data_IF_643646407040
#
_entry.id   IF_643646407040
#
_cell.length_a   1.000
_cell.length_b   1.000
_cell.length_c   1.000
_cell.angle_alpha   90.00
_cell.angle_beta   90.00
_cell.angle_gamma   90.00
#
_symmetry.space_group_name_H-M   'P 1'
#
loop_
_entity.id
_entity.type
_entity.pdbx_description
1 polymer ?
#
# COMPACT_ATOMS: atom_id res chain seq x y z
N UNK A 1 10.82 13.07 -34.72
CA UNK A 1 10.67 12.21 -34.36
C UNK A 1 9.88 11.45 -34.14
N UNK A 2 9.67 9.89 -34.28
CA UNK A 2 8.15 9.01 -34.33
C UNK A 2 7.91 8.97 -33.02
N UNK A 3 6.43 9.25 -32.61
CA UNK A 3 6.39 8.76 -30.74
C UNK A 3 6.58 7.87 -30.69
N UNK A 4 7.52 7.47 -28.92
CA UNK A 4 7.69 6.34 -28.61
C UNK A 4 6.40 5.18 -28.67
N UNK A 5 7.07 4.35 -29.47
CA UNK A 5 6.25 3.19 -29.62
C UNK A 5 6.56 2.24 -28.11
N UNK A 6 5.04 2.29 -27.60
CA UNK A 6 5.22 1.22 -26.57
C UNK A 6 5.19 -0.08 -26.58
N UNK A 7 5.54 -1.21 -25.54
CA UNK A 7 5.43 -2.07 -26.03
C UNK A 7 3.99 -2.51 -26.05
N UNK A 8 4.37 -3.42 -26.97
CA UNK A 8 2.62 -4.11 -26.84
C UNK A 8 2.37 -4.82 -25.76
N UNK A 9 0.73 -4.08 -25.67
CA UNK A 9 -0.22 -4.35 -24.32
C UNK A 9 -0.50 -6.02 -24.09
N UNK A 10 -0.28 -6.95 -25.18
CA UNK A 10 -0.17 -8.41 -25.00
C UNK A 10 0.90 -8.71 -24.58
N UNK A 11 2.18 -8.10 -24.81
CA UNK A 11 3.57 -8.75 -24.30
C UNK A 11 3.46 -8.53 -22.82
N UNK A 12 2.76 -9.62 -22.07
CA UNK A 12 2.89 -9.98 -20.32
C UNK A 12 3.15 -9.13 -19.75
N UNK A 13 3.08 -8.54 -18.57
CA UNK A 13 3.77 -7.37 -18.24
C UNK A 13 4.66 -8.24 -17.35
N UNK A 14 6.07 -7.79 -17.56
CA UNK A 14 7.71 -7.85 -16.98
C UNK A 14 7.55 -7.20 -15.61
N UNK A 15 7.48 -7.87 -14.62
CA UNK A 15 7.64 -7.19 -13.06
C UNK A 15 8.50 -6.50 -12.78
N UNK A 16 8.35 -5.86 -12.39
CA UNK A 16 9.65 -5.02 -11.51
C UNK A 16 9.97 -5.10 -10.15
N UNK A 17 10.96 -5.91 -10.52
CA UNK A 17 11.82 -6.40 -9.07
C UNK A 17 12.20 -5.69 -7.90
N UNK A 18 12.85 -4.14 -8.53
CA UNK A 18 12.40 -2.97 -7.97
C UNK A 18 11.44 -2.65 -6.87
N UNK A 19 10.32 -2.26 -7.74
CA UNK A 19 8.72 -2.40 -7.13
C UNK A 19 9.00 -3.16 -6.10
N UNK A 20 8.77 -4.46 -6.30
CA UNK A 20 8.32 -5.59 -5.03
C UNK A 20 9.87 -5.54 -4.21
N UNK A 21 10.82 -5.13 -4.43
CA UNK A 21 11.80 -4.86 -3.48
C UNK A 21 11.33 -3.85 -2.38
N UNK A 22 11.35 -2.73 -2.68
CA UNK A 22 10.95 -1.68 -2.32
C UNK A 22 9.27 -2.03 -1.52
N UNK A 23 8.49 -3.05 -1.57
CA UNK A 23 7.06 -3.65 -1.07
C UNK A 23 7.25 -4.32 -0.01
N UNK A 24 8.36 -5.24 -0.28
CA UNK A 24 9.09 -6.36 0.69
C UNK A 24 9.56 -5.27 1.59
N UNK A 25 10.54 -4.70 1.74
CA UNK A 25 11.23 -3.83 2.59
C UNK A 25 10.26 -2.52 3.11
N UNK A 26 9.28 -2.24 3.08
CA UNK A 26 7.71 -1.86 3.33
C UNK A 26 7.60 -2.72 3.91
N UNK A 27 6.89 -3.64 3.91
CA UNK A 27 6.31 -4.62 4.86
C UNK A 27 6.81 -4.86 5.94
N UNK A 28 8.34 -5.40 5.83
CA UNK A 28 9.43 -5.40 6.81
C UNK A 28 9.42 -4.90 7.71
N UNK A 29 9.08 -3.24 7.54
CA UNK A 29 9.40 -2.47 8.51
C UNK A 29 7.95 -2.62 9.53
N UNK A 30 6.61 -2.56 8.90
CA UNK A 30 5.59 -2.74 9.00
C UNK A 30 5.48 -4.12 10.52
N UNK A 31 5.94 -5.37 9.95
CA UNK A 31 6.28 -6.49 10.76
C UNK A 31 6.92 -5.81 12.10
N UNK A 32 8.00 -5.54 12.07
CA UNK A 32 9.14 -5.20 12.70
C UNK A 32 8.25 -4.19 14.12
N UNK A 33 7.59 -3.60 13.62
CA UNK A 33 7.11 -2.07 14.58
C UNK A 33 6.00 -2.64 15.05
N UNK A 34 5.05 -3.88 14.59
CA UNK A 34 3.66 -4.33 15.27
C UNK A 34 4.45 -5.07 16.20
N UNK A 35 5.35 -5.86 16.26
CA UNK A 35 5.87 -6.83 16.94
C UNK A 35 6.67 -6.26 18.36
N UNK A 36 7.26 -4.83 17.60
CA UNK A 36 8.04 -3.79 18.76
C UNK A 36 6.83 -3.14 19.59
N UNK A 37 5.69 -2.84 19.11
CA UNK A 37 4.63 -1.87 19.81
C UNK A 37 3.99 -3.54 21.25
N UNK A 38 3.77 -4.41 20.31
CA UNK A 38 3.36 -5.86 21.62
C UNK A 38 4.51 -5.71 22.64
N UNK A 39 5.84 -5.86 22.25
CA UNK A 39 6.60 -6.17 23.13
C UNK A 39 6.84 -4.79 24.54
N UNK A 40 6.71 -3.42 23.50
CA UNK A 40 6.58 -2.08 24.89
C UNK A 40 5.33 -2.51 25.60
N UNK A 41 3.79 -2.46 24.86
CA UNK A 41 2.75 -2.60 25.97
C UNK A 41 3.33 -3.54 26.84
N UNK A 42 3.90 -4.59 26.83
CA UNK A 42 3.95 -6.24 27.78
C UNK A 42 4.94 -5.49 28.89
N UNK A 43 6.03 -4.10 28.63
CA UNK A 43 6.90 -3.79 28.66
C UNK A 43 7.95 -4.56 29.10
N UNK A 44 8.39 -5.62 28.22
CA UNK A 44 9.48 -6.25 27.66
C UNK A 44 10.48 -4.99 27.73
N UNK A 45 11.92 -5.60 28.31
CA UNK A 45 12.93 -4.32 28.12
C UNK A 45 14.32 -5.09 27.37
N UNK A 46 13.75 -5.36 25.97
CA UNK A 46 14.61 -6.05 24.80
C UNK A 46 15.60 -4.76 24.11
N UNK A 47 15.55 -3.78 24.37
CA UNK A 47 16.11 -2.61 23.51
C UNK A 47 16.61 -2.82 24.98
N UNK A 48 17.70 -3.20 25.95
CA UNK A 48 18.41 -2.34 26.97
C UNK A 48 19.77 -2.75 26.17
N UNK A 49 19.84 -4.03 25.61
CA UNK A 49 21.18 -4.69 25.01
C UNK A 49 21.62 -4.25 23.52
N UNK A 50 20.63 -3.15 22.77
CA UNK A 50 21.07 -3.00 21.63
C UNK A 50 21.17 -1.57 21.76
N UNK A 51 22.72 -1.37 20.78
CA UNK A 51 22.78 0.14 20.71
C UNK A 51 21.86 0.98 20.28
N UNK A 52 21.65 1.96 21.15
CA UNK A 52 20.12 2.97 20.52
C UNK A 52 20.02 3.47 19.13
N UNK A 53 20.89 3.39 18.58
CA UNK A 53 21.17 3.79 16.87
C UNK A 53 20.00 2.46 16.47
N UNK A 54 20.14 1.63 16.75
CA UNK A 54 19.63 0.44 15.29
C UNK A 54 18.45 -0.28 16.32
N UNK A 55 18.03 -0.09 17.29
CA UNK A 55 16.50 0.01 17.93
C UNK A 55 15.82 0.88 16.86
N UNK A 56 15.75 2.46 17.16
CA UNK A 56 14.30 2.64 15.77
C UNK A 56 14.58 2.45 14.45
N UNK A 57 15.80 2.30 13.55
CA UNK A 57 16.00 2.12 12.54
C UNK A 57 15.14 0.40 11.99
N UNK A 58 15.28 -0.19 13.08
CA UNK A 58 14.56 -1.84 12.92
C UNK A 58 13.31 -1.80 12.84
N UNK A 59 12.87 -1.34 13.75
CA UNK A 59 11.83 -1.81 14.89
C UNK A 59 10.17 -0.26 14.77
N UNK A 60 10.80 0.57 14.91
CA UNK A 60 10.19 1.82 14.67
C UNK A 60 9.47 2.67 13.47
N UNK A 61 10.14 1.74 12.32
CA UNK A 61 9.87 2.72 11.03
C UNK A 61 8.69 2.00 10.09
N UNK A 62 7.47 1.45 11.00
CA UNK A 62 6.35 0.91 10.15
C UNK A 62 5.62 2.18 9.70
N UNK A 63 5.46 3.19 9.90
CA UNK A 63 4.88 4.27 9.26
C UNK A 63 6.00 5.03 8.38
N UNK A 64 6.89 4.93 8.21
CA UNK A 64 7.88 4.72 6.93
C UNK A 64 7.12 4.00 5.95
N UNK A 65 7.65 2.30 6.06
CA UNK A 65 6.94 1.53 5.62
C UNK A 65 5.51 1.56 4.73
N UNK A 66 5.28 2.54 5.42
CA UNK A 66 3.46 2.32 4.71
C UNK A 66 3.27 3.54 3.77
N UNK A 67 4.46 4.71 4.11
CA UNK A 67 4.79 5.80 3.43
C UNK A 67 5.45 4.94 1.85
N UNK A 68 6.27 4.14 1.96
CA UNK A 68 6.93 3.67 0.84
C UNK A 68 5.58 2.73 0.33
N UNK A 69 4.81 2.20 0.92
CA UNK A 69 3.55 1.38 0.07
C UNK A 69 2.64 2.75 -0.64
N UNK A 70 2.37 3.76 -0.60
CA UNK A 70 1.66 4.65 -0.99
C UNK A 70 1.95 5.41 -2.05
N UNK A 71 3.93 5.49 -1.94
CA UNK A 71 4.57 5.86 -3.47
C UNK A 71 4.55 4.44 -4.36
N UNK A 72 4.81 3.61 -3.68
CA UNK A 72 4.19 2.43 -5.07
C UNK A 72 3.21 2.30 -5.92
N UNK A 73 2.20 2.66 -4.45
CA UNK A 73 0.88 2.35 -5.25
C UNK A 73 0.16 3.68 -6.21
N UNK A 74 0.86 4.66 -5.74
CA UNK A 74 0.35 6.00 -6.45
C UNK A 74 1.53 5.59 -8.35
N UNK A 75 2.51 5.10 -7.86
CA UNK A 75 3.18 4.62 -9.25
C UNK A 75 2.89 3.61 -9.88
N UNK A 76 1.67 2.29 -9.93
CA UNK A 76 1.34 1.42 -9.79
C UNK A 76 0.09 1.11 -10.48
N UNK A 77 -1.06 2.58 -9.74
CA UNK A 77 -2.24 3.08 -10.01
C UNK A 77 -1.78 3.84 -11.50
N UNK A 78 -1.28 4.52 -12.12
CA UNK A 78 -1.15 5.06 -12.65
C UNK A 78 -0.72 4.88 -14.12
N UNK A 79 0.54 4.03 -13.96
CA UNK A 79 1.43 3.33 -15.04
C UNK A 79 0.57 2.18 -15.29
N UNK A 80 -0.17 1.51 -14.37
CA UNK A 80 -1.43 0.49 -15.12
C UNK A 80 -2.61 1.59 -16.23
N UNK A 81 -2.44 2.60 -15.48
CA UNK A 81 -3.79 3.42 -16.01
C UNK A 81 -3.34 4.13 -17.90
N UNK A 82 -2.06 3.93 -17.64
CA UNK A 82 -1.30 4.99 -19.13
C UNK A 82 -1.51 3.81 -20.01
N UNK A 83 -0.73 2.41 -19.34
CA UNK A 83 -0.61 0.78 -20.14
C UNK A 83 -2.10 0.58 -20.63
N UNK A 84 -3.18 0.54 -20.26
CA UNK A 84 -4.47 0.47 -19.99
C UNK A 84 -4.76 0.55 -21.07
N UNK A 85 -5.44 2.05 -20.86
CA UNK A 85 -6.44 3.01 -21.79
C UNK A 85 -5.05 4.34 -22.52
N UNK A 86 -4.06 4.00 -22.50
CA UNK A 86 -2.60 5.30 -22.99
C UNK A 86 -2.74 6.43 -22.73
N UNK A 87 -3.49 7.21 -21.96
CA UNK A 87 -3.65 8.16 -21.47
C UNK A 87 -4.92 8.43 -20.22
N UNK A 88 -4.80 9.05 -19.38
CA UNK A 88 -5.50 8.97 -18.23
C UNK A 88 -6.78 9.91 -18.56
N UNK A 89 -6.81 10.51 -19.52
CA UNK A 89 -8.30 11.16 -20.14
C UNK A 89 -8.76 9.77 -20.50
N UNK A 90 -8.94 8.88 -20.98
CA UNK A 90 -9.35 7.73 -21.08
C UNK A 90 -9.64 6.70 -20.78
N UNK A 91 -9.58 6.76 -19.39
CA UNK A 91 -9.69 6.01 -18.51
C UNK A 91 -11.15 5.41 -18.28
N UNK A 92 -11.11 3.82 -18.85
CA UNK A 92 -12.74 3.41 -18.68
C UNK A 92 -12.80 3.32 -16.66
N UNK A 93 -13.76 3.81 -16.37
CA UNK A 93 -13.61 4.26 -14.70
C UNK A 93 -14.67 3.07 -14.28
N UNK A 94 -15.48 2.05 -14.75
CA UNK A 94 -16.36 1.06 -14.39
C UNK A 94 -15.32 0.32 -14.52
N UNK A 95 -14.49 -0.08 -15.88
CA UNK A 95 -13.29 -1.29 -15.40
C UNK A 95 -12.52 -1.08 -14.91
N UNK A 96 -12.01 0.37 -14.57
CA UNK A 96 -11.24 0.75 -13.51
C UNK A 96 -11.64 -0.22 -11.84
N UNK A 97 -12.86 0.60 -11.84
CA UNK A 97 -13.45 0.02 -10.24
C UNK A 97 -13.47 -1.64 -10.00
N UNK A 98 -13.92 -2.05 -11.22
CA UNK A 98 -13.79 -3.32 -11.03
C UNK A 98 -13.02 -4.32 -10.85
N UNK A 99 -11.69 -3.80 -11.50
CA UNK A 99 -10.39 -4.34 -11.53
C UNK A 99 -10.46 -3.67 -10.07
N UNK A 100 -10.20 -3.27 -9.45
CA UNK A 100 -10.01 -2.91 -8.19
C UNK A 100 -10.65 -3.28 -7.55
N UNK A 101 -11.95 -3.95 -7.27
CA UNK A 101 -12.43 -4.65 -6.58
C UNK A 101 -12.39 -5.63 -6.61
N UNK A 102 -12.09 -6.41 -7.80
CA UNK A 102 -11.57 -8.16 -8.30
C UNK A 102 -10.16 -7.84 -7.19
N UNK A 103 -9.57 -6.93 -6.88
CA UNK A 103 -8.34 -7.38 -6.30
C UNK A 103 -8.15 -7.21 -4.97
N UNK A 104 -9.14 -6.43 -4.22
CA UNK A 104 -8.82 -6.09 -2.85
C UNK A 104 -10.19 -6.63 -2.15
N UNK A 105 -11.48 -6.34 -2.59
CA UNK A 105 -12.97 -6.96 -2.09
C UNK A 105 -12.54 -8.31 -1.33
N UNK A 106 -12.37 -9.72 -2.05
CA UNK A 106 -12.53 -11.26 -1.83
C UNK A 106 -11.46 -10.72 -0.48
N UNK A 107 -10.40 -10.71 -0.34
CA UNK A 107 -9.34 -10.79 0.79
C UNK A 107 -9.85 -10.13 2.12
N UNK A 108 -10.54 -8.46 1.92
CA UNK A 108 -10.68 -7.73 2.61
C UNK A 108 -12.07 -7.73 3.31
N UNK A 109 -13.00 -8.39 2.70
CA UNK A 109 -14.60 -8.74 3.28
C UNK A 109 -14.15 -10.52 3.90
N UNK A 110 -13.58 -11.20 3.36
CA UNK A 110 -12.89 -12.34 4.49
C UNK A 110 -12.25 -11.77 5.62
N UNK A 111 -11.56 -10.91 5.40
CA UNK A 111 -11.17 -10.42 6.89
C UNK A 111 -12.01 -9.79 8.11
N UNK A 112 -12.61 -9.16 6.97
CA UNK A 112 -13.75 -8.46 8.27
C UNK A 112 -15.04 -9.46 8.44
N UNK A 113 -15.26 -10.11 7.57
CA UNK A 113 -15.84 -11.10 8.40
C UNK A 113 -15.08 -12.51 9.57
N UNK A 114 -13.96 -12.28 9.48
CA UNK A 114 -13.18 -13.52 10.33
C UNK A 114 -12.97 -12.50 12.08
N UNK A 115 -12.09 -10.84 11.62
CA UNK A 115 -12.54 -10.41 12.57
C UNK A 115 -13.74 -10.44 13.60
N UNK A 116 -15.17 -10.27 12.85
CA UNK A 116 -16.45 -9.91 13.27
C UNK A 116 -16.48 -11.25 14.39
N UNK A 117 -16.54 -12.63 13.84
CA UNK A 117 -16.27 -13.73 14.79
C UNK A 117 -15.59 -13.75 15.63
N UNK A 118 -14.06 -13.54 15.17
CA UNK A 118 -13.34 -13.30 16.82
C UNK A 118 -13.90 -12.36 17.70
N UNK A 119 -14.37 -11.63 17.39
CA UNK A 119 -14.28 -10.38 17.97
C UNK A 119 -16.25 -10.82 18.99
N UNK A 120 -17.30 -11.37 18.07
CA UNK A 120 -18.25 -12.11 19.00
C UNK A 120 -17.90 -13.22 19.82
N UNK A 121 -16.88 -13.86 19.27
CA UNK A 121 -16.56 -15.14 19.79
C UNK A 121 -15.52 -14.76 21.31
N UNK A 122 -15.11 -13.60 21.61
CA UNK A 122 -14.37 -12.67 23.10
C UNK A 122 -13.35 -13.18 22.78
N UNK A 123 -12.64 -13.29 21.34
CA UNK A 123 -10.70 -13.58 21.86
C UNK A 123 -10.31 -12.28 21.84
N UNK A 124 -9.23 -12.62 22.65
CA UNK A 124 -8.50 -11.59 23.64
C UNK A 124 -7.65 -10.90 22.14
N UNK A 125 -7.75 -9.51 21.97
CA UNK A 125 -6.74 -8.80 21.11
C UNK A 125 -8.01 -8.66 19.97
N UNK A 126 -9.16 -9.17 20.06
CA UNK A 126 -9.52 -8.65 18.49
C UNK A 126 -11.34 -8.07 18.88
N UNK A 127 -11.57 -7.82 19.93
CA UNK A 127 -13.06 -7.26 20.95
C UNK A 127 -12.26 -5.84 20.37
N UNK A 128 -13.81 -5.13 19.69
CA UNK A 128 -13.79 -3.44 19.84
C UNK A 128 -14.82 -3.13 20.76
N UNK A 129 -13.84 -2.61 21.55
CA UNK A 129 -14.40 -1.65 22.94
C UNK A 129 -15.65 -0.86 22.69
N UNK A 130 -16.21 -0.87 23.69
CA UNK A 130 -17.58 0.05 23.24
C UNK A 130 -17.25 1.36 23.16
N UNK A 131 -16.26 1.94 23.83
CA UNK A 131 -15.65 3.29 24.04
C UNK A 131 -15.60 3.49 22.31
N UNK A 132 -15.13 3.06 21.35
CA UNK A 132 -14.67 3.67 20.13
C UNK A 132 -15.93 3.48 18.87
N UNK A 133 -17.08 2.96 19.66
CA UNK A 133 -18.51 3.00 19.32
C UNK A 133 -18.46 1.27 18.39
N UNK A 134 -18.17 0.30 19.33
CA UNK A 134 -17.87 -1.20 18.84
C UNK A 134 -18.63 -1.36 17.76
N UNK A 135 -18.76 -2.86 17.40
CA UNK A 135 -18.35 -3.53 16.39
C UNK A 135 -18.86 -2.91 14.70
N UNK A 136 -20.54 -2.85 15.11
CA UNK A 136 -21.18 -2.18 14.30
C UNK A 136 -20.26 -0.72 13.46
N UNK A 137 -19.83 -0.02 14.29
CA UNK A 137 -19.37 1.53 13.93
C UNK A 137 -17.86 1.30 13.34
N UNK A 138 -17.37 0.32 13.50
CA UNK A 138 -15.68 -0.56 13.17
C UNK A 138 -16.15 -0.91 11.97
N UNK A 139 -17.43 -1.67 11.56
CA UNK A 139 -17.78 -2.43 10.02
C UNK A 139 -17.68 -1.10 9.39
N UNK A 140 -18.65 -0.33 9.72
CA UNK A 140 -18.92 0.83 9.01
C UNK A 140 -17.72 1.71 8.94
N UNK A 141 -16.92 1.81 9.57
CA UNK A 141 -16.23 2.27 8.92
C UNK A 141 -14.82 1.86 8.09
N UNK A 142 -14.56 0.41 8.45
CA UNK A 142 -13.75 -0.06 7.56
C UNK A 142 -14.59 -0.40 5.94
N UNK A 143 -15.74 -0.39 5.76
CA UNK A 143 -16.55 -0.97 4.63
C UNK A 143 -16.66 0.73 3.55
N UNK A 144 -16.65 1.85 4.56
CA UNK A 144 -16.62 3.50 3.84
C UNK A 144 -15.02 3.75 4.15
N UNK A 145 -14.21 3.33 4.52
CA UNK A 145 -12.97 3.65 4.50
C UNK A 145 -12.29 4.77 5.44
N UNK A 146 -13.08 4.67 6.65
CA UNK A 146 -12.92 6.35 7.44
C UNK A 146 -12.15 5.40 8.98
N UNK A 147 -11.71 4.14 8.75
CA UNK A 147 -10.87 4.03 10.01
C UNK A 147 -10.51 4.81 10.70
N UNK A 148 -9.26 5.83 10.12
CA UNK A 148 -8.60 6.77 10.70
C UNK A 148 -9.15 8.13 10.97
N UNK A 149 -10.57 8.42 10.62
CA UNK A 149 -11.21 8.99 11.26
C UNK A 149 -12.18 8.81 12.27
N UNK A 150 -12.35 7.12 12.32
CA UNK A 150 -12.88 6.99 13.77
C UNK A 150 -11.77 6.78 14.76
N UNK A 151 -10.90 6.67 14.50
CA UNK A 151 -9.72 6.25 15.63
C UNK A 151 -9.71 7.60 15.90
N UNK A 152 -9.10 8.29 15.31
CA UNK A 152 -8.74 10.16 15.59
C UNK A 152 -10.13 10.48 16.47
N UNK A 153 -10.66 10.29 16.37
CA UNK A 153 -12.09 10.74 17.24
C UNK A 153 -12.76 9.58 18.68
N UNK A 154 -12.22 8.83 18.80
CA UNK A 154 -12.80 7.80 19.34
C UNK A 154 -11.32 6.72 20.16
N UNK A 155 -10.00 7.28 19.85
CA UNK A 155 -9.01 5.84 20.08
C UNK A 155 -8.95 5.30 18.97
N UNK A 156 -7.48 4.59 19.47
CA UNK A 156 -7.13 3.72 18.92
C UNK A 156 -8.21 1.88 18.92
N UNK A 157 -8.40 1.28 17.66
CA UNK A 157 -9.12 0.38 17.60
C UNK A 157 -7.90 -0.75 17.85
N UNK A 158 -8.76 -2.07 18.21
CA UNK A 158 -7.57 -3.47 17.95
C UNK A 158 -6.84 -3.56 17.13
N UNK A 159 -5.58 -3.99 17.09
CA UNK A 159 -4.61 -3.84 16.27
C UNK A 159 -4.58 -4.46 15.24
N UNK A 160 -5.61 -5.70 14.63
CA UNK A 160 -6.12 -6.11 13.70
C UNK A 160 -7.00 -5.64 12.86
N UNK A 161 -7.80 -4.20 13.82
CA UNK A 161 -8.49 -3.57 13.13
C UNK A 161 -7.74 -2.27 12.46
N UNK A 162 -6.93 -1.71 13.32
CA UNK A 162 -6.25 -0.67 12.92
C UNK A 162 -5.20 -0.09 12.15
N UNK A 163 -4.52 -2.01 11.39
CA UNK A 163 -3.83 -1.85 10.43
C UNK A 163 -4.64 -1.46 9.10
N UNK A 164 -5.98 -1.12 9.12
CA UNK A 164 -6.85 -1.04 8.15
C UNK A 164 -7.11 0.48 7.92
N UNK A 165 -6.36 1.45 8.39
CA UNK A 165 -6.34 3.12 8.41
C UNK A 165 -5.97 3.45 7.13
N UNK A 166 -4.48 2.67 6.85
CA UNK A 166 -4.03 2.77 5.38
C UNK A 166 -4.82 2.33 4.02
N UNK A 167 -5.08 1.51 4.57
CA UNK A 167 -6.01 0.95 3.30
C UNK A 167 -7.38 2.03 3.13
N UNK A 168 -7.95 2.63 4.21
CA UNK A 168 -8.60 3.75 4.05
C UNK A 168 -8.00 4.94 3.30
N UNK A 169 -6.87 5.63 3.50
CA UNK A 169 -6.11 6.36 2.22
C UNK A 169 -5.87 5.88 1.29
N UNK A 170 -5.55 4.66 1.12
CA UNK A 170 -5.33 4.39 -0.48
C UNK A 170 -6.92 4.08 -1.30
N UNK A 171 -7.67 3.11 -0.93
CA UNK A 171 -9.02 3.13 -1.67
C UNK A 171 -10.32 4.65 -1.51
N UNK A 172 -9.85 5.71 -0.44
CA UNK A 172 -10.74 6.93 -1.25
C UNK A 172 -9.66 7.63 -2.25
N UNK A 173 -8.61 7.59 -2.19
CA UNK A 173 -7.51 8.11 -3.24
C UNK A 173 -8.05 7.31 -4.38
N UNK A 174 -7.97 6.27 -4.55
CA UNK A 174 -8.86 5.06 -5.93
C UNK A 174 -10.08 5.43 -6.21
N UNK A 175 -10.73 5.46 -5.57
CA UNK A 175 -12.53 5.90 -5.37
C UNK A 175 -12.10 7.32 -6.32
N UNK A 176 -11.28 8.32 -5.92
CA UNK A 176 -11.42 9.82 -6.78
C UNK A 176 -10.09 9.68 -8.27
N UNK A 177 -9.81 9.18 -7.72
CA UNK A 177 -8.66 8.62 -8.94
C UNK A 177 -9.01 8.89 -10.14
N UNK A 178 -9.86 7.92 -11.24
CA UNK A 178 -10.41 7.54 -12.33
C UNK A 178 -11.12 9.07 -12.90
N UNK A 179 -11.88 9.43 -11.52
CA UNK A 179 -12.77 10.30 -12.00
C UNK A 179 -11.90 11.71 -12.43
N UNK A 180 -11.16 12.06 -11.55
CA UNK A 180 -10.20 12.99 -11.20
C UNK A 180 -9.03 12.96 -13.01
N UNK A 181 -8.87 11.33 -12.96
CA UNK A 181 -7.98 11.51 -14.22
C UNK A 181 -8.82 11.83 -15.50
N UNK A 182 -10.33 11.56 -15.48
CA UNK A 182 -10.70 11.84 -16.74
C UNK A 182 -11.36 13.26 -17.00
N UNK A 183 -11.45 14.08 -15.43
CA UNK A 183 -11.81 15.36 -15.80
C UNK A 183 -10.80 16.77 -15.87
N UNK A 184 -9.59 15.66 -15.38
CA UNK A 184 -8.10 16.45 -15.52
C UNK A 184 -7.52 16.19 -16.56
N UNK A 185 -7.95 15.25 -17.51
CA UNK A 185 -7.51 14.32 -18.19
C UNK A 185 -6.32 15.33 -19.40
N UNK A 186 -6.31 16.64 -19.07
CA UNK A 186 -4.78 17.50 -19.78
C UNK A 186 -3.58 17.13 -18.67
N UNK A 187 -2.92 16.48 -19.34
CA UNK A 187 -1.78 16.21 -18.29
C UNK A 187 -1.04 17.28 -17.06
N UNK A 188 -1.64 18.90 -17.93
CA UNK A 188 -0.94 19.61 -17.15
C UNK A 188 -1.83 19.68 -15.98
N UNK A 189 -2.99 20.31 -16.18
CA UNK A 189 -4.11 20.15 -14.58
C UNK A 189 -3.50 19.15 -14.00
N UNK A 190 -3.80 17.99 -13.99
CA UNK A 190 -3.41 16.69 -13.43
C UNK A 190 -2.30 16.91 -12.49
N UNK A 191 -0.71 17.24 -13.33
CA UNK A 191 0.25 17.70 -12.70
C UNK A 191 0.28 18.84 -11.60
N UNK A 192 -0.32 19.82 -12.06
CA UNK A 192 -1.29 21.13 -10.85
C UNK A 192 -1.34 20.39 -9.51
N UNK A 193 -2.52 19.54 -9.96
CA UNK A 193 -2.92 18.97 -8.71
C UNK A 193 -2.35 18.01 -7.94
N UNK A 194 -1.55 17.69 -8.80
CA UNK A 194 -0.30 16.34 -7.62
C UNK A 194 0.12 16.79 -7.00
N UNK A 195 0.90 18.32 -7.55
CA UNK A 195 1.90 19.48 -6.73
C UNK A 195 1.09 20.22 -5.51
N UNK A 196 -0.16 20.03 -5.96
CA UNK A 196 -0.84 20.75 -4.73
C UNK A 196 -1.15 19.80 -3.77
N UNK A 197 -0.87 18.53 -4.10
CA UNK A 197 -1.33 17.18 -2.87
C UNK A 197 -0.15 17.28 -2.49
N UNK A 198 1.20 17.23 -3.32
CA UNK A 198 2.61 17.25 -2.51
C UNK A 198 2.94 18.15 -1.42
N UNK A 199 2.41 19.14 -1.52
CA UNK A 199 2.53 20.64 -1.01
C UNK A 199 1.57 20.34 0.40
N UNK A 200 0.55 19.83 0.01
CA UNK A 200 -0.75 19.65 1.18
C UNK A 200 -0.15 18.93 2.49
N UNK A 201 0.60 17.77 2.30
CA UNK A 201 0.90 16.55 2.69
C UNK A 201 1.92 17.07 4.29
N UNK A 202 2.95 17.47 4.00
CA UNK A 202 3.53 18.05 5.30
C UNK A 202 2.70 19.14 6.61
N UNK A 203 1.35 19.69 5.92
CA UNK A 203 0.47 20.30 6.79
C UNK A 203 -0.32 19.54 7.08
N UNK A 204 -0.86 18.15 6.40
CA UNK A 204 -1.60 17.27 6.87
C UNK A 204 -1.22 16.53 7.90
N UNK A 205 -0.13 16.41 8.44
CA UNK A 205 0.98 16.21 9.10
C UNK A 205 1.18 16.74 10.57
N UNK A 206 0.47 18.42 10.11
CA UNK A 206 1.70 19.04 11.63
C UNK A 206 0.26 20.21 11.46
N UNK A 207 -0.21 21.00 10.78
CA UNK A 207 -0.86 21.60 10.72
C UNK A 207 -2.65 21.59 11.25
N UNK A 208 -2.84 21.05 10.61
CA UNK A 208 -4.40 20.52 10.46
C UNK A 208 -4.66 19.28 11.43
N UNK A 209 -3.48 19.02 12.17
CA UNK A 209 -4.20 18.33 13.41
C UNK A 209 -4.47 18.85 14.27
N UNK A 210 -4.46 19.49 14.83
CA UNK A 210 -5.31 20.05 16.19
C UNK A 210 -4.75 19.17 17.27
N UNK A 211 -3.21 19.03 16.99
CA UNK A 211 -2.82 18.56 18.13
C UNK A 211 -3.41 16.57 18.79
N UNK A 212 -4.08 16.05 17.65
CA UNK A 212 -4.45 15.03 17.82
C UNK A 212 -3.05 13.92 16.40
N UNK A 213 -2.50 13.34 17.92
CA UNK A 213 -1.47 12.52 17.20
C UNK A 213 -1.77 11.35 16.46
N UNK A 214 -3.07 10.80 16.66
CA UNK A 214 -3.88 9.71 15.95
C UNK A 214 -3.75 10.79 14.24
N UNK A 215 -4.65 11.68 14.71
CA UNK A 215 -4.69 12.37 13.01
C UNK A 215 -3.43 12.91 12.26
N UNK A 216 -2.22 13.05 12.93
CA UNK A 216 -1.44 13.64 12.75
C UNK A 216 -0.71 12.48 11.56
N UNK A 217 -0.62 10.81 12.02
CA UNK A 217 0.23 10.45 11.75
C UNK A 217 -0.97 9.56 10.11
N UNK A 218 -2.40 9.48 10.44
CA UNK A 218 -3.02 8.55 9.47
C UNK A 218 -4.35 9.29 8.94
N UNK A 219 -3.94 10.36 8.91
CA UNK A 219 -4.73 11.78 7.91
C UNK A 219 -4.84 11.31 6.44
N UNK A 220 -6.25 11.88 5.28
CA UNK A 220 -5.98 11.25 4.42
C UNK A 220 -5.06 12.20 3.78
N UNK A 221 -4.81 13.80 4.09
CA UNK A 221 -4.13 14.60 3.80
C UNK A 221 -2.89 15.13 3.90
N UNK A 222 -1.96 14.03 5.45
CA UNK A 222 -0.84 13.57 5.49
C UNK A 222 -0.64 12.52 5.31
N UNK A 223 -1.16 11.97 4.05
CA UNK A 223 -0.49 10.57 3.12
C UNK A 223 -0.90 10.67 2.18
N UNK A 224 -1.38 11.50 1.05
CA UNK A 224 -1.48 12.14 -0.38
C UNK A 224 -0.09 12.13 -1.05
N UNK A 225 1.10 12.95 -0.01
CA UNK A 225 1.71 13.45 -1.00
C UNK A 225 2.72 12.26 -1.37
N UNK A 226 2.88 11.20 -0.89
CA UNK A 226 3.50 10.16 -1.18
C UNK A 226 2.99 9.29 -2.58
N UNK A 227 1.28 9.11 -2.26
CA UNK A 227 0.29 9.11 -3.25
C UNK A 227 0.71 9.60 -4.81
N UNK A 228 0.80 10.96 -4.42
CA UNK A 228 0.83 12.24 -5.65
C UNK A 228 2.07 11.99 -6.24
N UNK A 229 3.28 11.96 -5.47
CA UNK A 229 4.47 11.86 -5.93
C UNK A 229 4.81 10.11 -6.48
N UNK A 230 4.34 8.93 -6.32
CA UNK A 230 4.06 7.91 -7.08
C UNK A 230 3.39 8.03 -8.36
N UNK A 231 2.25 8.88 -8.52
CA UNK A 231 1.45 9.32 -9.60
C UNK A 231 2.32 9.95 -10.72
N UNK A 232 3.27 10.90 -10.46
CA UNK A 232 4.08 12.09 -10.76
C UNK A 232 5.15 11.30 -11.81
N UNK A 233 5.60 10.17 -10.65
CA UNK A 233 6.63 9.27 -10.91
C UNK A 233 6.46 8.68 -12.21
N UNK A 234 5.23 7.75 -12.42
CA UNK A 234 4.72 7.60 -13.42
C UNK A 234 4.79 7.94 -14.50
N UNK A 235 4.34 9.36 -14.53
CA UNK A 235 4.34 10.11 -15.94
C UNK A 235 5.49 10.97 -15.98
N UNK A 236 6.04 11.09 -15.53
CA UNK A 236 8.20 11.13 -15.46
C UNK A 236 8.55 10.31 -16.56
N UNK A 237 8.57 8.91 -15.67
CA UNK A 237 8.78 7.60 -16.42
C UNK A 237 8.05 7.26 -17.60
N UNK A 238 7.02 7.52 -18.05
CA UNK A 238 6.55 6.91 -19.29
C UNK A 238 6.72 8.27 -20.39
N UNK A 239 7.58 9.01 -20.16
CA UNK A 239 7.64 10.40 -21.03
C UNK A 239 9.01 10.40 -21.05
N UNK A 240 9.70 10.35 -20.14
CA UNK A 240 10.99 10.60 -20.15
C UNK A 240 12.00 9.39 -20.14
N UNK A 241 12.85 9.65 -21.06
CA UNK A 241 13.88 8.75 -21.13
C UNK A 241 14.79 9.06 -20.61
N UNK A 242 15.75 8.52 -19.31
CA UNK A 242 17.09 8.61 -18.76
C UNK A 242 18.29 8.46 -19.10
N UNK A 243 19.16 8.65 -19.71
CA UNK A 243 20.28 8.22 -19.60
C UNK A 243 21.02 7.39 -18.58
N UNK A 244 21.68 6.43 -18.86
CA UNK A 244 22.34 5.72 -17.48
C UNK A 244 23.16 6.10 -16.53
N UNK A 245 23.93 6.93 -16.60
CA UNK A 245 24.57 7.83 -15.84
C UNK A 245 23.66 8.42 -14.98
N UNK A 246 22.82 9.57 -15.29
CA UNK A 246 21.10 9.83 -14.65
C UNK A 246 20.66 8.96 -14.07
N UNK A 247 19.94 7.25 -14.39
CA UNK A 247 19.41 6.87 -13.50
C UNK A 247 20.17 6.16 -12.41
N UNK A 248 21.62 5.92 -12.70
CA UNK A 248 22.59 5.31 -11.61
C UNK A 248 22.73 6.31 -10.39
N UNK A 249 23.30 7.75 -11.11
CA UNK A 249 22.74 8.74 -10.07
C UNK A 249 21.36 8.89 -9.30
N UNK A 250 20.15 8.92 -9.78
CA UNK A 250 19.06 8.72 -9.32
C UNK A 250 19.17 7.31 -8.30
N UNK A 251 18.62 6.22 -8.46
CA UNK A 251 19.13 4.96 -7.99
C UNK A 251 20.30 5.37 -6.90
N UNK A 252 21.37 5.66 -6.92
CA UNK A 252 22.44 5.74 -5.74
C UNK A 252 21.68 6.80 -4.46
N UNK A 253 21.26 8.25 -5.03
CA UNK A 253 20.92 9.41 -4.25
C UNK A 253 19.43 8.61 -3.64
N UNK A 254 18.64 7.54 -4.27
CA UNK A 254 17.17 7.56 -3.64
C UNK A 254 17.89 6.22 -2.65
N UNK A 255 18.52 5.41 -2.78
CA UNK A 255 19.45 4.85 -1.71
C UNK A 255 19.38 4.99 -0.58
N UNK A 256 20.62 6.22 -1.26
CA UNK A 256 21.21 7.17 -0.37
C UNK A 256 19.78 8.21 0.98
N UNK A 257 19.23 8.07 0.20
CA UNK A 257 17.71 8.90 1.53
C UNK A 257 16.96 7.68 2.13
N UNK A 258 16.80 7.00 1.82
CA UNK A 258 15.92 5.94 1.90
C UNK A 258 16.85 5.63 3.24
N UNK A 259 18.02 4.94 3.09
CA UNK A 259 18.88 4.64 4.59
C UNK A 259 19.24 5.75 5.29
N UNK A 260 19.75 7.13 4.92
CA UNK A 260 19.46 8.40 6.05
C UNK A 260 18.21 8.51 6.31
N UNK A 261 16.88 8.42 6.17
CA UNK A 261 15.56 8.57 6.45
C UNK A 261 15.47 7.49 7.71
N UNK A 262 15.35 6.04 6.90
CA UNK A 262 15.24 4.90 7.84
C UNK A 262 16.19 4.49 8.84
N UNK A 263 17.66 4.43 8.36
CA UNK A 263 18.79 4.64 9.84
C UNK A 263 18.67 5.76 11.02
N UNK A 264 18.25 6.48 10.34
CA UNK A 264 18.26 7.61 11.15
C UNK A 264 16.76 8.36 11.81
N UNK A 265 16.03 7.57 12.01
CA UNK A 265 14.67 8.11 12.05
C UNK A 265 14.50 8.53 13.20
N UNK A 266 15.09 8.59 14.18
CA UNK A 266 15.10 9.25 15.39
C UNK A 266 15.22 10.67 15.70
N UNK A 267 16.74 10.32 14.78
CA UNK A 267 17.53 11.67 14.60
C UNK A 267 16.62 12.44 13.88
N UNK A 268 16.19 11.89 12.48
CA UNK A 268 15.09 12.92 11.89
C UNK A 268 14.09 13.09 12.15
N UNK A 269 13.63 12.59 13.08
CA UNK A 269 11.94 13.33 14.16
C UNK A 269 12.42 14.48 14.89
N UNK A 270 13.55 14.07 15.61
CA UNK A 270 13.92 15.44 16.06
C UNK A 270 14.01 16.99 15.39
N UNK A 271 14.61 16.77 14.25
CA UNK A 271 15.14 17.81 13.79
C UNK A 271 14.03 18.71 13.23
N UNK A 272 14.31 19.83 12.19
CA UNK A 272 13.29 20.77 11.47
C UNK A 272 12.22 20.05 10.81
N UNK A 273 13.11 18.85 9.93
CA UNK A 273 12.37 18.15 8.77
C UNK A 273 11.16 17.14 9.25
N UNK A 274 11.90 16.72 9.88
CA UNK A 274 10.41 15.95 11.14
C UNK A 274 9.56 16.66 11.78
N UNK A 275 10.05 17.39 12.64
CA UNK A 275 9.16 18.46 12.90
C UNK A 275 8.20 18.75 12.14
N UNK A 276 8.51 19.36 10.76
CA UNK A 276 7.68 19.74 9.47
C UNK A 276 6.74 18.94 8.52
N UNK A 277 7.15 17.51 9.18
CA UNK A 277 6.68 16.59 8.52
C UNK A 277 6.84 16.25 6.97
N UNK A 278 8.39 17.00 6.81
CA UNK A 278 8.80 16.93 5.57
C UNK A 278 9.89 15.59 5.28
N UNK A 279 10.02 14.58 6.59
CA UNK A 279 11.14 13.48 6.67
C UNK A 279 10.02 12.22 5.75
N UNK A 280 8.44 12.24 6.09
CA UNK A 280 8.10 11.41 5.29
C UNK A 280 8.21 11.54 3.65
N UNK A 281 7.96 13.32 3.46
CA UNK A 281 8.10 13.26 2.01
C UNK A 281 9.03 13.25 0.95
N UNK A 282 10.59 13.48 2.07
CA UNK A 282 11.46 13.39 1.74
C UNK A 282 11.82 11.95 1.32
N UNK A 283 11.37 10.96 2.32
CA UNK A 283 11.30 9.50 2.18
C UNK A 283 10.57 8.35 0.91
N UNK A 284 9.27 9.79 0.57
CA UNK A 284 8.87 9.50 -0.57
C UNK A 284 9.51 9.85 -1.62
N UNK A 285 10.18 10.48 -1.81
CA UNK A 285 10.87 10.84 -3.07
C UNK A 285 11.84 10.18 -3.02
N UNK A 286 12.66 9.72 -2.04
CA UNK A 286 13.91 8.76 -2.59
C UNK A 286 13.40 6.88 -2.76
N UNK A 287 12.30 7.23 -2.11
CA UNK A 287 11.20 5.87 -2.80
C UNK A 287 11.14 5.86 -4.36
N UNK A 288 10.41 7.39 -4.95
CA UNK A 288 10.14 7.57 -6.29
C UNK A 288 11.42 7.25 -7.33
N UNK A 289 12.57 7.69 -6.85
CA UNK A 289 14.12 8.06 -7.49
C UNK A 289 14.56 6.55 -7.72
N UNK A 290 14.37 6.05 -6.83
CA UNK A 290 14.81 4.00 -6.78
C UNK A 290 13.80 3.74 -8.11
N UNK A 291 11.97 3.85 -7.87
CA UNK A 291 11.24 3.33 -8.70
C UNK A 291 11.73 3.86 -10.37
N UNK A 292 11.91 5.14 -10.70
CA UNK A 292 12.19 5.18 -11.90
C UNK A 292 13.37 4.88 -12.39
N UNK A 293 14.65 4.83 -11.86
CA UNK A 293 15.58 3.74 -12.19
C UNK A 293 15.51 2.40 -12.19
N UNK A 294 14.72 1.66 -11.28
CA UNK A 294 14.63 0.18 -11.57
C UNK A 294 13.81 -0.11 -12.58
N UNK A 295 12.65 0.77 -13.08
CA UNK A 295 11.71 0.57 -13.98
C UNK A 295 12.11 0.63 -15.49
N UNK A 296 13.15 1.80 -15.54
CA UNK A 296 14.03 1.74 -16.81
C UNK A 296 15.40 1.49 -17.01
N UNK A 297 16.07 0.87 -15.87
CA UNK A 297 16.73 0.06 -16.06
C UNK A 297 16.30 -1.48 -16.70
N UNK A 298 14.90 -1.68 -16.08
CA UNK A 298 14.64 -3.16 -16.12
C UNK A 298 15.58 -4.11 -14.82
N UNK A 299 15.94 -3.25 -14.21
CA UNK A 299 16.86 -4.19 -13.16
C UNK A 299 16.27 -5.45 -12.51
N UNK A 300 17.17 -6.29 -12.59
CA UNK A 300 16.40 -7.67 -11.55
C UNK A 300 17.72 -8.31 -10.67
N UNK A 301 16.79 -8.21 -9.50
CA UNK A 301 17.08 -8.79 -8.35
C UNK A 301 18.23 -10.04 -8.43
N UNK A 302 18.91 -9.96 -7.62
CA UNK A 302 20.18 -11.25 -7.29
C UNK A 302 19.12 -12.09 -6.10
N UNK A 303 19.39 -13.64 -6.80
CA UNK A 303 18.51 -14.35 -5.82
C UNK A 303 18.56 -14.63 -4.45
N UNK A 304 20.09 -13.95 -3.70
CA UNK A 304 19.83 -13.54 -2.38
C UNK A 304 18.61 -13.19 -2.22
N UNK A 305 17.98 -12.20 -2.63
CA UNK A 305 16.81 -10.68 -2.21
C UNK A 305 15.45 -11.69 -2.17
N UNK A 306 15.76 -12.84 -2.68
CA UNK A 306 14.43 -13.66 -3.37
C UNK A 306 13.44 -13.59 -2.12
N UNK A 307 13.66 -13.84 -0.67
CA UNK A 307 12.75 -13.99 0.18
C UNK A 307 12.08 -12.68 0.14
N UNK A 308 12.54 -11.58 0.49
CA UNK A 308 12.13 -9.89 0.18
C UNK A 308 11.20 -9.74 -1.01
N UNK A 309 11.60 -9.89 -1.85
CA UNK A 309 10.68 -10.06 -2.78
C UNK A 309 9.53 -10.96 -3.30
N UNK A 310 9.25 -12.03 -2.50
CA UNK A 310 8.60 -12.92 -2.38
C UNK A 310 7.75 -12.25 -0.97
N UNK A 311 7.76 -11.41 0.06
CA UNK A 311 7.29 -10.36 0.92
C UNK A 311 6.57 -9.31 0.12
N UNK A 312 7.41 -8.78 -0.82
CA UNK A 312 6.62 -7.96 -1.66
C UNK A 312 6.00 -8.28 -2.54
N UNK A 313 5.94 -9.50 -3.34
CA UNK A 313 4.79 -9.24 -4.44
C UNK A 313 3.47 -10.19 -3.53
N UNK A 314 3.39 -10.74 -2.85
CA UNK A 314 2.20 -10.73 -1.78
C UNK A 314 1.94 -9.76 -0.29
N UNK A 315 2.80 -8.67 -0.58
CA UNK A 315 2.83 -7.94 0.39
C UNK A 315 1.45 -7.22 0.87
N UNK A 316 0.27 -7.28 -0.37
CA UNK A 316 -1.08 -6.90 0.07
C UNK A 316 -1.94 -7.97 1.14
N UNK A 317 -1.38 -9.28 0.36
CA UNK A 317 -2.34 -10.51 1.40
C UNK A 317 -1.55 -10.52 3.27
N UNK A 318 -0.13 -10.37 3.25
CA UNK A 318 0.84 -10.09 3.94
C UNK A 318 0.15 -9.06 5.12
N UNK A 319 0.22 -8.06 4.54
CA UNK A 319 -0.18 -7.21 5.10
C UNK A 319 -1.51 -6.78 5.94
N UNK A 320 -2.63 -7.59 5.41
CA UNK A 320 -3.91 -7.93 5.94
C UNK A 320 -4.02 -8.82 7.06
N UNK A 321 -2.95 -9.32 6.86
CA UNK A 321 -3.01 -11.14 7.72
C UNK A 321 -1.95 -10.93 9.02
N UNK A 322 -0.91 -10.41 8.70
CA UNK A 322 0.09 -9.92 9.99
C UNK A 322 -0.65 -10.43 11.35
N UNK A 323 -1.47 -9.58 11.68
CA UNK A 323 -1.80 -9.30 13.12
C UNK A 323 -2.26 -11.05 13.16
N UNK A 324 -2.95 -11.81 13.21
CA UNK A 324 -3.08 -12.84 13.29
C UNK A 324 -2.03 -13.51 14.02
N UNK A 325 -0.64 -13.27 12.83
CA UNK A 325 0.32 -14.10 13.20
C UNK A 325 1.30 -13.36 14.56
N UNK A 326 0.81 -11.89 14.74
CA UNK A 326 1.83 -11.06 15.51
C UNK A 326 1.13 -11.59 16.66
N UNK A 327 -0.18 -11.61 17.27
CA UNK A 327 -1.21 -12.11 18.38
C UNK A 327 -1.05 -13.49 18.85
N UNK A 328 -0.81 -14.67 17.73
CA UNK A 328 -0.60 -15.94 18.29
C UNK A 328 0.68 -16.09 18.32
N UNK A 329 1.89 -15.49 17.83
CA UNK A 329 3.33 -15.37 18.44
C UNK A 329 3.31 -14.83 19.88
N UNK A 330 3.03 -13.45 19.85
CA UNK A 330 3.22 -12.74 21.21
C UNK A 330 2.62 -13.82 22.11
N UNK A 331 1.37 -14.12 22.25
CA UNK A 331 0.64 -14.64 22.70
C UNK A 331 1.82 -15.91 23.64
N UNK A 332 2.03 -16.50 22.54
CA UNK A 332 2.99 -17.80 22.79
C UNK A 332 3.87 -17.42 23.87
N UNK A 333 4.81 -16.25 23.01
CA UNK A 333 6.14 -15.79 24.14
C UNK A 333 5.77 -15.41 25.32
N UNK A 334 4.62 -14.52 25.66
CA UNK A 334 4.17 -14.37 27.00
C UNK A 334 3.59 -15.46 27.63
N UNK A 335 3.27 -16.55 27.13
CA UNK A 335 2.57 -17.56 27.95
C UNK A 335 4.04 -18.24 28.29
N UNK A 336 5.45 -18.58 27.58
CA UNK A 336 6.42 -19.12 27.99
C UNK A 336 6.88 -18.46 29.15
N UNK A 337 6.63 -17.33 29.57
CA UNK A 337 6.96 -16.12 30.72
C UNK A 337 8.07 -15.26 30.29
N UNK A 338 8.08 -15.20 29.02
CA UNK A 338 8.65 -13.86 28.07
C UNK A 338 9.95 -13.67 28.56
N UNK A 339 10.86 -14.87 27.79
CA UNK A 339 12.02 -15.08 27.75
C UNK A 339 12.97 -14.36 26.91
N UNK A 340 14.05 -13.26 27.00
CA UNK A 340 15.04 -12.25 26.33
C UNK A 340 15.27 -13.10 25.25
N UNK A 341 15.62 -14.15 25.24
CA UNK A 341 16.35 -15.20 24.34
C UNK A 341 15.67 -15.46 23.01
N UNK A 342 14.43 -15.59 23.60
CA UNK A 342 13.46 -15.70 22.35
C UNK A 342 12.77 -14.70 21.74
N UNK A 343 13.35 -13.48 21.65
CA UNK A 343 12.86 -11.87 21.40
C UNK A 343 13.35 -12.18 19.44
N UNK A 344 14.61 -12.30 19.46
CA UNK A 344 15.13 -12.49 18.31
C UNK A 344 14.26 -13.49 17.54
N UNK A 345 13.99 -14.38 18.04
CA UNK A 345 13.19 -15.77 17.51
C UNK A 345 11.82 -15.40 16.91
N UNK A 346 11.02 -14.57 18.08
CA UNK A 346 9.94 -13.61 17.80
C UNK A 346 9.96 -12.78 16.25
N UNK A 347 10.70 -12.00 16.54
CA UNK A 347 11.08 -11.27 15.29
C UNK A 347 11.12 -12.04 13.99
N UNK A 348 12.06 -13.02 14.09
CA UNK A 348 12.29 -13.98 12.50
C UNK A 348 10.61 -14.58 12.08
N UNK A 349 10.38 -15.32 13.79
CA UNK A 349 8.89 -16.64 13.28
C UNK A 349 7.70 -15.38 12.61
N UNK A 350 7.35 -14.42 13.02
CA UNK A 350 6.22 -13.18 12.86
C UNK A 350 7.19 -13.24 11.14
N UNK A 351 7.91 -12.65 10.84
CA UNK A 351 8.22 -12.36 9.11
C UNK A 351 8.24 -14.01 8.62
N UNK A 352 8.63 -14.41 8.89
CA UNK A 352 8.52 -15.71 7.81
C UNK A 352 6.82 -16.40 7.90
N UNK A 353 6.33 -16.42 9.03
CA UNK A 353 5.27 -16.82 9.24
C UNK A 353 3.83 -16.47 8.69
N UNK A 354 4.09 -14.93 8.80
CA UNK A 354 3.57 -13.99 8.03
C UNK A 354 3.64 -13.53 6.01
N UNK A 355 5.23 -14.12 6.05
CA UNK A 355 5.18 -13.95 4.78
C UNK A 355 4.62 -15.45 4.31
N UNK A 356 4.52 -16.57 4.78
CA UNK A 356 4.68 -17.72 4.51
C UNK A 356 2.84 -17.92 3.94
N UNK A 357 2.21 -17.22 5.01
CA UNK A 357 0.69 -16.76 5.30
C UNK A 357 -0.23 -16.28 4.48
N UNK A 358 0.64 -15.48 3.59
CA UNK A 358 0.58 -14.32 2.62
C UNK A 358 0.44 -15.09 1.76
N UNK A 359 1.38 -15.33 1.61
CA UNK A 359 1.88 -16.45 0.23
C UNK A 359 0.95 -17.66 -0.37
N UNK A 360 0.38 -18.22 0.92
CA UNK A 360 -0.92 -18.95 0.66
C UNK A 360 -1.94 -18.60 0.73
N UNK A 361 -2.46 -17.39 1.10
CA UNK A 361 -3.63 -16.92 1.05
C UNK A 361 -3.90 -16.06 -1.02
N UNK A 362 -2.25 -15.53 -1.39
CA UNK A 362 -2.23 -15.12 -2.42
C UNK A 362 -2.59 -16.10 -3.73
N UNK A 363 -2.33 -17.62 -3.43
CA UNK A 363 -2.03 -18.73 -4.45
C UNK A 363 -3.20 -19.22 -4.23
N UNK A 364 -3.72 -19.70 -2.85
CA UNK A 364 -5.26 -20.49 -2.91
C UNK A 364 -6.67 -19.33 -2.72
N UNK A 365 -6.57 -18.40 -3.02
CA UNK A 365 -7.38 -17.70 -2.09
C UNK A 365 -7.37 -16.07 -3.07
N UNK A 366 -6.87 -15.27 -3.08
CA UNK A 366 -6.57 -13.91 -3.57
C UNK A 366 -6.33 -14.36 -4.97
N UNK A 367 -5.57 -15.09 -5.68
CA UNK A 367 -5.30 -15.17 -6.91
C UNK A 367 -6.79 -16.22 -8.00
N UNK A 368 -7.02 -17.04 -7.00
CA UNK A 368 -8.20 -17.70 -7.62
C UNK A 368 -9.41 -16.66 -7.75
N UNK A 369 -9.57 -16.00 -6.45
CA UNK A 369 -11.24 -14.95 -6.65
C UNK A 369 -11.14 -14.01 -7.58
N UNK A 370 -9.61 -13.32 -8.00
CA UNK A 370 -9.29 -12.29 -8.45
C UNK A 370 -9.75 -12.89 -10.23
N UNK A 371 -9.36 -13.75 -10.37
CA UNK A 371 -9.35 -14.54 -11.69
C UNK A 371 -10.54 -14.82 -12.28
N UNK A 372 -11.51 -15.39 -11.01
CA UNK A 372 -12.70 -15.46 -11.26
C UNK A 372 -13.79 -14.06 -11.94
N UNK A 373 -13.50 -13.02 -10.88
CA UNK A 373 -14.26 -11.76 -11.02
C UNK A 373 -13.33 -11.18 -12.29
N UNK A 374 -12.51 -11.48 -12.78
CA UNK A 374 -12.16 -10.53 -14.08
C UNK A 374 -12.96 -11.82 -14.84
N UNK A 375 -12.93 -12.72 -15.26
CA UNK A 375 -13.38 -13.65 -16.26
C UNK A 375 -14.91 -13.47 -16.55
N UNK A 376 -15.46 -13.17 -15.31
CA UNK A 376 -17.04 -12.97 -15.56
C UNK A 376 -17.53 -11.92 -16.35
N UNK A 377 -16.20 -11.01 -15.94
CA UNK A 377 -16.48 -9.27 -16.12
C UNK A 377 -16.53 -9.29 -18.32
N UNK A 378 -15.39 -10.73 -18.80
CA UNK A 378 -15.01 -10.74 -20.16
C UNK A 378 -16.19 -11.09 -20.77
N UNK A 379 -17.34 -11.94 -20.35
CA UNK A 379 -18.11 -13.01 -20.96
C UNK A 379 -19.34 -11.90 -21.00
N UNK A 380 -19.34 -10.93 -19.91
CA UNK A 380 -20.46 -9.79 -19.91
C UNK A 380 -20.55 -8.96 -21.40
N UNK A 381 -19.56 -8.42 -21.25
CA UNK A 381 -19.09 -7.35 -22.25
C UNK A 381 -19.35 -8.32 -23.70
N UNK A 382 -18.83 -9.59 -23.78
CA UNK A 382 -19.51 -10.06 -25.35
C UNK A 382 -20.63 -10.06 -25.89
N UNK A 383 -21.44 -10.68 -24.37
CA UNK A 383 -22.56 -10.95 -24.77
C UNK A 383 -23.67 -9.56 -24.99
N UNK A 384 -23.31 -8.19 -24.41
CA UNK A 384 -24.09 -7.23 -24.79
C UNK A 384 -23.46 -6.45 -26.18
N UNK A 385 -22.27 -6.46 -26.50
CA UNK A 385 -22.14 -6.70 -28.08
C UNK A 385 -22.37 -7.39 -28.63
N UNK A 386 -22.66 -8.85 -28.81
CA UNK A 386 -23.71 -9.40 -29.91
C UNK A 386 -25.23 -9.07 -29.56
N UNK A 387 -25.72 -8.50 -28.68
CA UNK A 387 -27.13 -8.35 -28.54
C UNK A 387 -27.15 -7.05 -29.15
N UNK A 388 -26.25 -5.67 -29.45
CA UNK A 388 -26.26 -4.90 -29.94
C UNK A 388 -25.96 -4.82 -31.90
N UNK A 389 -25.36 -5.33 -32.21
CA UNK A 389 -25.25 -6.32 -32.93
C UNK A 389 -26.17 -7.13 -33.65
N UNK A 390 -26.85 -7.75 -33.28
CA UNK A 390 -28.21 -8.73 -33.47
C UNK A 390 -29.03 -7.53 -33.68
N UNK A 391 -29.30 -7.06 -32.87
CA UNK A 391 -30.21 -5.43 -32.96
C UNK A 391 -29.91 -4.68 -33.87
N UNK A 392 -28.72 -4.50 -35.02
CA UNK A 392 -28.46 -3.80 -35.83
C UNK A 392 -28.94 -3.94 -37.45
N UNK A 393 -29.29 -5.32 -37.37
CA UNK A 393 -29.34 -6.28 -38.62
C UNK A 393 -31.01 -5.56 -39.03
N UNK A 394 -30.79 -5.09 -40.37
CA UNK A 394 -32.19 -4.92 -41.05
C UNK A 394 -32.83 -5.90 -41.58
N UNK A 395 -34.05 -5.90 -41.13
CA UNK A 395 -34.87 -7.00 -41.80
C UNK A 395 -34.38 -7.41 -43.28
N UNK A 396 -33.96 -8.13 -43.86
CA UNK A 396 -33.77 -8.98 -45.09
C UNK A 396 -35.08 -8.78 -45.92
N UNK A 397 -35.74 -7.82 -46.89
CA UNK A 397 -36.64 -7.53 -47.90
C UNK A 397 -36.85 -8.76 -48.62
N UNK A 398 -37.68 -9.70 -48.69
CA UNK A 398 -38.59 -10.84 -49.29
C UNK A 398 -38.53 -10.15 -50.45
N UNK A 399 -38.39 -10.65 -51.96
CA UNK A 399 -38.67 -10.28 -52.76
C UNK A 399 -40.34 -11.27 -53.35
N UNK A 400 -41.39 -10.17 -53.42
CA UNK A 400 -42.64 -11.47 -54.45
C UNK A 400 -41.96 -11.76 -55.37
#
# INVERSE_FOLDING_TARGET
MPPPEFPNPAAGWKRLDGVDLLRGLAIFFVLMNHVNIRLLIAKVPYTAKIPALLVPSLVWNGQFGVQIFFAVSGFLITSTTLRRWGSLANVNIRDFYRLRFARIAPLFLLLLLVLSILHAAHFKNFIVPPKTGGLGRALLAALTFHINLLEANRGYLPGSWDVLWSLSVEEIFYLFFPVVSRIFGRRTLFVVLLLGLILLGPFGRTTFTHGNEIWSEKSYFGSTDAIALGCLTALIASSTRFSLPVLRILAASGVAILTFVLGFSNRVYSTVIGRSGLDMTILAVGTCMVIIAAAQTQWRSPRILAPVLSLGRNSYEVYLLHMFVVFAFFNLFVSVGKPMIAVPFLFLAVTLISGALGAVAARFYSGPMNRLLRKRSSRGNLGSVIEERGAALPAANSPV
#
